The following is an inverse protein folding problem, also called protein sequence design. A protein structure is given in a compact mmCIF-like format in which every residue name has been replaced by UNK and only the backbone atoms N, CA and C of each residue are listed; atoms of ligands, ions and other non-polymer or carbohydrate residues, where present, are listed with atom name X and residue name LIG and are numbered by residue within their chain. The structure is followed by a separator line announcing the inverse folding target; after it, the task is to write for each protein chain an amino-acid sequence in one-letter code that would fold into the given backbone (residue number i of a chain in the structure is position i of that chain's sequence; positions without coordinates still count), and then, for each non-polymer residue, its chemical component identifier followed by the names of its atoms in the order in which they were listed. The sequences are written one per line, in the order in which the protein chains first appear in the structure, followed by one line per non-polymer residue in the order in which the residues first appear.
data_IF_751113486709
#
_entry.id   IF_751113486709
#
_cell.length_a   1.000
_cell.length_b   1.000
_cell.length_c   1.000
_cell.angle_alpha   90.00
_cell.angle_beta   90.00
_cell.angle_gamma   90.00
#
_symmetry.space_group_name_H-M   'P 1'
#
loop_
_entity.id
_entity.type
_entity.pdbx_description
1 polymer ?
#
# COMPACT_ATOMS: atom_id res chain seq x y z
N UNK A 1 -20.92 -3.55 -15.30
CA UNK A 1 -20.52 -2.91 -13.53
C UNK A 1 -19.46 -2.31 -13.71
N UNK A 2 -18.98 -2.00 -14.85
CA UNK A 2 -17.12 -0.88 -14.85
C UNK A 2 -17.39 0.74 -14.98
N UNK A 3 -19.04 1.21 -14.39
CA UNK A 3 -18.95 2.48 -14.21
C UNK A 3 -18.61 3.08 -12.99
N UNK A 4 -18.78 2.46 -12.41
CA UNK A 4 -18.11 2.78 -10.60
C UNK A 4 -16.72 2.53 -10.32
N UNK A 5 -15.93 2.18 -10.84
CA UNK A 5 -14.72 1.82 -10.85
C UNK A 5 -13.46 2.75 -10.62
N UNK A 6 -13.58 3.92 -11.77
CA UNK A 6 -12.65 4.93 -12.42
C UNK A 6 -13.53 5.68 -10.86
N UNK A 7 -14.31 6.26 -10.62
CA UNK A 7 -14.78 7.06 -9.31
C UNK A 7 -13.72 6.59 -8.37
N UNK A 8 -14.11 5.73 -7.81
CA UNK A 8 -13.62 4.65 -6.71
C UNK A 8 -11.89 4.95 -6.72
N UNK A 9 -11.45 4.41 -7.77
CA UNK A 9 -10.06 4.84 -7.87
C UNK A 9 -9.91 6.19 -7.83
N UNK A 10 -10.54 6.73 -8.10
CA UNK A 10 -10.03 8.64 -8.22
C UNK A 10 -10.10 8.94 -6.25
N UNK A 11 -11.02 8.26 -5.85
CA UNK A 11 -11.30 8.43 -4.13
C UNK A 11 -10.27 8.08 -3.38
N UNK A 12 -9.68 6.64 -3.96
CA UNK A 12 -8.86 6.22 -3.63
C UNK A 12 -7.38 7.12 -3.67
N UNK A 13 -6.77 7.17 -4.84
CA UNK A 13 -5.49 8.16 -5.22
C UNK A 13 -5.99 9.67 -4.22
N UNK A 14 -7.26 10.43 -4.18
CA UNK A 14 -7.01 11.20 -3.06
C UNK A 14 -6.77 10.92 -1.85
N UNK A 15 -7.48 9.37 -1.28
CA UNK A 15 -7.09 9.62 0.05
C UNK A 15 -5.86 9.47 0.53
N UNK A 16 -4.98 8.65 -0.60
CA UNK A 16 -3.63 8.67 -0.74
C UNK A 16 -2.96 9.90 -0.62
N UNK A 17 -3.26 10.63 -1.63
CA UNK A 17 -2.69 11.79 -2.12
C UNK A 17 -2.76 12.96 -0.28
N UNK A 18 -4.24 12.69 0.20
CA UNK A 18 -3.67 13.33 1.71
C UNK A 18 -2.50 12.50 3.18
N UNK A 19 -2.97 11.47 2.73
CA UNK A 19 -1.65 10.47 3.42
C UNK A 19 -0.45 11.05 3.31
N UNK A 20 0.01 11.09 1.69
CA UNK A 20 1.43 12.31 1.95
C UNK A 20 1.89 13.09 1.81
N UNK A 21 0.59 13.95 2.15
CA UNK A 21 0.73 15.18 2.69
C UNK A 21 0.60 15.32 4.24
N UNK A 22 1.02 14.09 4.72
CA UNK A 22 0.76 13.79 6.43
C UNK A 22 -0.10 14.54 6.95
N UNK A 23 -1.60 14.32 6.27
CA UNK A 23 -3.16 13.87 6.94
C UNK A 23 -3.01 12.34 7.68
N UNK A 24 -3.47 12.56 8.89
CA UNK A 24 -3.77 11.49 9.15
C UNK A 24 -4.94 10.26 8.69
N UNK A 25 -4.13 9.73 8.55
CA UNK A 25 -5.18 8.23 7.78
C UNK A 25 -5.03 6.76 8.72
N UNK A 26 -6.25 6.84 8.87
CA UNK A 26 -5.83 5.18 10.03
C UNK A 26 -5.23 4.10 8.84
N UNK A 27 -4.36 3.11 9.88
CA UNK A 27 -3.46 1.94 8.97
C UNK A 27 -4.38 1.50 8.30
N UNK A 28 -5.62 0.89 8.76
CA UNK A 28 -6.57 0.02 8.59
C UNK A 28 -7.33 0.56 7.06
N UNK A 29 -7.47 1.78 7.14
CA UNK A 29 -7.94 2.31 5.48
C UNK A 29 -6.78 1.97 4.57
N UNK A 30 -5.52 2.88 4.88
CA UNK A 30 -4.60 2.57 4.14
C UNK A 30 -4.41 1.01 3.44
N UNK A 31 -4.08 0.31 4.46
CA UNK A 31 -4.09 -1.07 3.86
C UNK A 31 -5.62 -1.35 2.80
N UNK A 32 -6.71 -1.10 3.09
CA UNK A 32 -7.68 -1.38 2.68
C UNK A 32 -7.64 -0.17 0.91
N UNK A 33 -7.15 -0.01 0.94
CA UNK A 33 -6.77 1.23 -0.70
C UNK A 33 -5.85 0.94 -1.15
N UNK A 34 -4.65 0.18 -0.44
CA UNK A 34 -3.61 -0.25 -1.07
C UNK A 34 -4.09 -1.57 -1.76
N UNK A 35 -4.67 -2.48 -1.24
CA UNK A 35 -5.53 -3.70 -1.50
C UNK A 35 -6.49 -3.38 -2.75
N UNK A 36 -7.09 -2.42 -2.76
CA UNK A 36 -8.12 -1.97 -3.70
C UNK A 36 -7.56 -1.59 -5.40
N UNK A 37 -6.47 -0.77 -4.72
CA UNK A 37 -5.58 -0.26 -6.27
C UNK A 37 -5.00 -1.73 -6.58
N UNK A 38 -4.25 -2.40 -5.77
CA UNK A 38 -3.69 -3.66 -6.34
C UNK A 38 -4.66 -4.44 -7.62
N UNK A 39 -5.86 -4.58 -7.07
CA UNK A 39 -6.70 -5.10 -7.60
C UNK A 39 -7.44 -4.58 -9.06
N UNK A 40 -7.34 -3.04 -8.74
CA UNK A 40 -7.37 -2.30 -10.23
C UNK A 40 -6.27 -1.70 -11.39
N UNK A 41 -5.00 -2.24 -10.89
CA UNK A 41 -4.11 -1.98 -11.74
C UNK A 41 -4.31 -3.41 -12.77
N UNK A 42 -4.82 -5.00 -12.17
CA UNK A 42 -4.78 -5.54 -13.06
C UNK A 42 -6.12 -5.59 -14.25
N UNK A 43 -7.00 -4.19 -14.16
CA UNK A 43 -8.13 -3.39 -15.35
C UNK A 43 -7.43 -2.81 -16.05
N UNK A 44 -7.86 -2.93 -17.00
CA UNK A 44 -7.34 -1.92 -17.90
C UNK A 44 -7.61 -0.57 -18.11
N UNK A 45 -9.24 -0.07 -18.04
CA UNK A 45 -9.70 0.98 -17.58
C UNK A 45 -9.30 2.07 -16.25
N UNK A 46 -9.69 0.93 -15.63
CA UNK A 46 -8.34 1.99 -14.11
C UNK A 46 -6.90 1.80 -13.88
N UNK A 47 -6.69 1.53 -14.78
CA UNK A 47 -4.72 1.11 -15.19
C UNK A 47 -4.39 2.66 -15.85
N UNK A 48 -5.55 3.18 -16.68
CA UNK A 48 -5.08 4.36 -17.55
C UNK A 48 -5.80 5.60 -16.29
N UNK A 49 -6.01 5.27 -15.56
CA UNK A 49 -6.03 6.17 -14.40
C UNK A 49 -4.76 6.16 -13.45
N UNK A 50 -4.60 5.11 -12.84
CA UNK A 50 -3.73 5.29 -12.02
C UNK A 50 -2.10 5.22 -12.25
N UNK A 51 -1.79 4.77 -13.50
CA UNK A 51 -0.59 4.54 -14.39
C UNK A 51 0.39 5.93 -14.42
N UNK A 52 -0.70 7.22 -14.33
CA UNK A 52 0.01 8.63 -14.58
C UNK A 52 0.59 9.05 -12.96
N UNK A 53 -0.27 8.48 -11.62
CA UNK A 53 0.51 8.48 -10.31
C UNK A 53 0.96 7.31 -9.80
N UNK A 54 1.42 5.96 -10.72
CA UNK A 54 2.10 4.97 -9.77
C UNK A 54 3.41 5.08 -9.51
N UNK A 55 4.44 5.85 -10.15
CA UNK A 55 5.62 6.12 -9.74
C UNK A 55 5.48 7.10 -8.27
N UNK A 56 5.03 7.77 -8.05
CA UNK A 56 4.72 9.13 -7.48
C UNK A 56 4.39 7.94 -6.04
N UNK A 57 3.13 7.16 -5.99
CA UNK A 57 2.74 6.38 -5.01
C UNK A 57 3.86 5.25 -4.76
N UNK A 58 4.23 5.04 -5.62
CA UNK A 58 5.73 3.74 -5.31
C UNK A 58 6.13 4.66 -4.32
N UNK A 59 6.93 5.74 -4.96
CA UNK A 59 8.17 6.85 -3.97
C UNK A 59 7.67 7.17 -2.82
N UNK A 60 6.62 7.33 -2.61
CA UNK A 60 5.95 8.57 -1.40
C UNK A 60 5.50 7.76 -0.59
N UNK A 61 4.46 6.52 -0.85
CA UNK A 61 3.94 5.91 0.13
C UNK A 61 4.76 4.56 0.09
N UNK A 62 4.58 3.41 -0.54
CA UNK A 62 4.91 2.10 -0.66
C UNK A 62 6.37 1.99 -0.22
N UNK A 63 7.37 2.81 -0.86
CA UNK A 63 9.03 2.87 0.09
C UNK A 63 8.67 3.01 1.71
N UNK A 64 8.52 4.35 1.78
CA UNK A 64 8.37 4.35 3.29
C UNK A 64 7.55 3.35 3.89
N UNK A 65 6.74 2.49 3.64
CA UNK A 65 5.67 1.96 4.32
C UNK A 65 6.50 0.24 4.13
N UNK A 66 7.63 0.22 3.96
CA UNK A 66 8.22 -1.00 3.44
C UNK A 66 9.56 -0.57 4.38
N UNK A 67 10.22 -0.05 4.42
CA UNK A 67 11.33 0.43 5.14
C UNK A 67 11.56 -0.29 6.73
N UNK A 68 12.77 -1.05 6.75
CA UNK A 68 12.83 -1.27 8.17
C UNK A 68 13.20 0.02 8.70
N UNK A 69 11.86 -0.06 10.07
CA UNK A 69 12.22 1.32 10.85
C UNK A 69 12.84 0.59 11.98
N UNK A 70 13.23 1.97 13.06
CA UNK A 70 14.21 1.57 14.38
C UNK A 70 13.59 0.72 15.63
N UNK A 71 12.00 0.17 14.99
CA UNK A 71 11.65 -0.36 16.02
C UNK A 71 11.37 -1.93 15.29
N UNK A 72 11.18 -1.85 13.96
CA UNK A 72 11.89 -3.34 13.24
C UNK A 72 13.02 -3.78 13.99
N UNK A 73 14.26 -3.06 14.48
CA UNK A 73 15.47 -3.13 14.40
C UNK A 73 15.50 -3.74 15.96
N UNK A 74 14.97 -2.72 16.54
CA UNK A 74 14.90 -3.04 18.19
C UNK A 74 14.05 -4.96 18.14
N UNK A 75 12.83 -4.92 17.46
CA UNK A 75 12.31 -5.94 17.89
C UNK A 75 13.20 -6.94 17.21
N UNK A 76 13.65 -6.96 16.03
CA UNK A 76 14.83 -8.04 15.61
C UNK A 76 15.37 -8.61 16.82
N UNK A 77 15.90 -7.52 17.44
CA UNK A 77 17.16 -7.40 18.30
C UNK A 77 16.95 -8.41 19.67
N UNK A 78 15.69 -7.79 20.25
CA UNK A 78 14.92 -8.20 21.43
C UNK A 78 14.23 -9.72 20.92
N UNK A 79 13.53 -10.21 20.38
CA UNK A 79 12.89 -10.58 19.76
C UNK A 79 12.41 -11.39 18.29
N UNK A 80 13.75 -12.35 17.94
CA UNK A 80 13.65 -12.26 15.74
C UNK A 80 12.50 -13.30 15.69
N UNK A 81 12.15 -14.26 16.74
CA UNK A 81 10.71 -14.91 16.27
C UNK A 81 9.99 -14.19 16.31
N UNK A 82 9.42 -13.42 17.28
CA UNK A 82 8.51 -12.46 16.77
C UNK A 82 8.11 -11.37 15.87
N UNK A 83 9.30 -11.14 15.73
CA UNK A 83 9.69 -10.04 14.30
C UNK A 83 9.67 -10.75 12.85
N UNK A 84 9.77 -12.28 12.69
CA UNK A 84 9.35 -13.21 11.57
C UNK A 84 7.60 -13.54 11.91
N UNK A 85 7.56 -13.42 12.85
CA UNK A 85 5.58 -13.47 12.96
C UNK A 85 4.63 -12.48 12.74
N UNK A 86 5.11 -11.09 12.75
CA UNK A 86 4.73 -9.85 12.87
C UNK A 86 5.14 -9.41 11.79
N UNK A 87 6.38 -9.68 10.92
CA UNK A 87 6.71 -9.27 9.47
C UNK A 87 6.44 -9.86 8.20
N UNK A 88 6.05 -11.31 8.72
CA UNK A 88 5.70 -12.55 7.92
C UNK A 88 5.14 -13.42 8.01
N UNK A 89 4.41 -13.45 8.72
CA UNK A 89 3.50 -14.29 10.06
C UNK A 89 2.03 -13.85 9.22
N UNK A 90 2.14 -12.07 9.51
CA UNK A 90 0.57 -11.68 9.27
C UNK A 90 0.81 -11.45 7.65
N UNK A 91 -0.84 -11.85 7.55
CA UNK A 91 -1.28 -11.44 5.98
C UNK A 91 -1.43 -10.02 5.85
N UNK A 92 -0.61 -9.06 6.14
CA UNK A 92 0.09 -7.88 5.65
C UNK A 92 1.29 -7.64 4.75
N UNK A 93 2.09 -8.37 5.11
CA UNK A 93 3.41 -7.71 3.97
C UNK A 93 3.48 -9.50 2.93
N UNK A 94 3.23 -10.26 3.04
CA UNK A 94 3.19 -11.19 1.78
C UNK A 94 2.22 -10.95 0.43
N UNK A 95 1.42 -9.84 0.84
CA UNK A 95 0.56 -9.41 0.15
C UNK A 95 0.77 -8.32 -0.36
N UNK A 96 1.68 -7.11 0.43
CA UNK A 96 2.26 -5.86 0.36
C UNK A 96 3.42 -6.19 -0.76
N UNK A 97 3.95 -7.00 -0.97
CA UNK A 97 5.15 -7.68 -1.88
C UNK A 97 4.76 -7.86 -3.33
N UNK A 98 3.29 -8.06 -3.38
CA UNK A 98 2.50 -8.86 -4.66
C UNK A 98 2.30 -7.58 -4.92
N UNK A 99 1.63 -6.52 -4.69
CA UNK A 99 1.61 -4.75 -4.96
C UNK A 99 2.56 -4.37 -6.03
N UNK A 100 3.90 -4.51 -5.74
CA UNK A 100 5.03 -3.96 -6.19
C UNK A 100 5.07 -5.03 -7.78
N UNK A 101 5.31 -6.24 -7.66
CA UNK A 101 5.01 -7.04 -9.02
C UNK A 101 4.15 -7.33 -9.44
N UNK A 102 3.17 -6.55 -9.51
CA UNK A 102 1.69 -5.90 -9.95
C UNK A 102 1.94 -4.71 -10.58
N UNK A 103 2.79 -3.78 -10.53
CA UNK A 103 2.96 -2.58 -10.96
C UNK A 103 4.65 -2.42 -11.99
#
# INVERSE_FOLDING_TARGET
MAHFAVPTVNTCLGVLDRYRNGEYVSPRVLHSILQYVSTAVSQSHTWKVIKPHCQEIVQTIIFPLMKHTDEDEELWSDSPEDYVRLKYGGLIYGKKFTFIFML
#
